data_IF_809236892899
#
_entry.id   IF_809236892899
#
_cell.length_a   1.000
_cell.length_b   1.000
_cell.length_c   1.000
_cell.angle_alpha   90.00
_cell.angle_beta   90.00
_cell.angle_gamma   90.00
#
_symmetry.space_group_name_H-M   'P 1'
#
loop_
_entity.id
_entity.type
_entity.pdbx_description
1 polymer ?
#
# COMPACT_ATOMS: atom_id res chain seq x y z
N UNK A 1 -11.18 -1.04 14.10
CA UNK A 1 -10.14 -2.13 13.76
C UNK A 1 -8.52 -1.96 14.70
N UNK A 2 -7.99 -3.35 14.83
CA UNK A 2 -6.95 -2.96 15.86
C UNK A 2 -6.08 -2.90 15.34
N UNK A 3 -4.86 -1.71 15.68
CA UNK A 3 -4.09 -1.29 15.46
C UNK A 3 -2.87 -2.00 15.47
N UNK A 4 -1.46 -2.80 14.59
CA UNK A 4 -0.62 -3.22 14.51
C UNK A 4 0.28 -3.03 16.22
N UNK A 5 1.05 -4.29 16.91
CA UNK A 5 1.42 -3.86 18.28
C UNK A 5 3.05 -4.38 18.09
N UNK A 6 3.81 -3.36 18.11
CA UNK A 6 5.32 -3.80 17.66
C UNK A 6 6.05 -3.70 19.03
N UNK A 7 7.02 -4.48 18.91
CA UNK A 7 8.38 -4.51 19.70
C UNK A 7 8.96 -3.33 19.43
N UNK A 8 10.46 -2.75 20.29
CA UNK A 8 11.26 -2.01 20.31
C UNK A 8 11.95 -1.64 19.28
N UNK A 9 12.01 -3.33 18.37
CA UNK A 9 12.78 -3.07 17.05
C UNK A 9 12.06 -2.55 16.01
N UNK A 10 10.53 -2.54 16.14
CA UNK A 10 9.30 -2.45 14.91
C UNK A 10 8.93 -3.52 14.53
N UNK A 11 9.46 -4.49 14.75
CA UNK A 11 8.65 -5.62 14.79
C UNK A 11 7.12 -5.92 14.97
N UNK A 12 6.38 -6.13 14.29
CA UNK A 12 4.95 -6.85 14.66
C UNK A 12 5.37 -8.23 15.26
N UNK A 13 4.99 -7.91 16.45
CA UNK A 13 4.35 -8.95 17.51
C UNK A 13 2.97 -9.26 17.81
N UNK A 14 2.17 -8.32 17.28
CA UNK A 14 0.35 -8.74 17.36
C UNK A 14 -0.15 -7.59 16.90
N UNK A 15 -1.51 -7.99 17.01
CA UNK A 15 -2.89 -6.71 16.66
C UNK A 15 -3.16 -7.16 15.09
N UNK A 16 -3.57 -5.54 14.69
CA UNK A 16 -3.97 -5.50 12.92
C UNK A 16 -2.76 -5.25 12.70
N UNK A 17 -2.87 -5.37 11.15
CA UNK A 17 -1.66 -4.77 10.08
C UNK A 17 -2.12 -3.52 9.58
N UNK A 18 -2.53 -2.31 10.10
CA UNK A 18 -2.61 -0.98 10.17
C UNK A 18 -2.90 0.06 8.62
N UNK A 19 -3.30 -1.04 7.45
CA UNK A 19 -3.35 -0.59 5.83
C UNK A 19 -4.65 0.73 6.31
N UNK A 20 -5.84 0.33 6.76
CA UNK A 20 -6.83 1.10 6.55
C UNK A 20 -6.77 2.39 7.56
N UNK A 21 -5.46 2.61 8.16
CA UNK A 21 -5.14 4.15 8.99
C UNK A 21 -4.42 5.54 7.51
N UNK A 22 -4.10 4.62 6.45
CA UNK A 22 -4.42 5.03 5.25
C UNK A 22 -5.16 5.20 4.22
N UNK A 23 -5.52 4.13 4.34
CA UNK A 23 -6.72 3.36 3.14
C UNK A 23 -7.83 3.19 3.78
N UNK A 24 -8.82 4.36 3.56
CA UNK A 24 -10.13 4.71 4.05
C UNK A 24 -10.89 4.39 3.71
N UNK A 25 -12.04 3.24 4.36
CA UNK A 25 -13.17 3.03 3.61
C UNK A 25 -14.23 4.40 3.45
N UNK A 26 -15.19 4.68 2.54
CA UNK A 26 -15.30 3.38 1.77
C UNK A 26 -14.37 3.25 0.16
N UNK A 27 -14.03 4.80 -0.11
CA UNK A 27 -13.19 4.54 -1.32
C UNK A 27 -11.52 3.76 -1.07
N UNK A 28 -11.29 3.65 0.12
CA UNK A 28 -10.24 3.11 0.26
C UNK A 28 -8.51 3.46 -0.30
N UNK A 29 -8.96 4.76 0.26
CA UNK A 29 -8.09 6.03 0.11
C UNK A 29 -8.42 7.33 0.80
N UNK A 30 -8.00 8.39 0.87
CA UNK A 30 -8.06 9.49 1.34
C UNK A 30 -8.00 9.27 3.41
N UNK A 31 -6.36 9.40 3.20
CA UNK A 31 -6.01 10.29 4.18
C UNK A 31 -4.99 11.68 3.86
N UNK A 32 -5.81 12.62 3.73
CA UNK A 32 -4.99 13.87 3.46
C UNK A 32 -3.53 14.33 4.24
N UNK A 33 -3.72 13.51 4.96
CA UNK A 33 -1.98 14.02 5.54
C UNK A 33 -1.45 12.82 5.70
N UNK A 34 -1.49 11.63 4.87
CA UNK A 34 -0.48 11.06 5.00
C UNK A 34 1.02 11.66 4.49
N UNK A 35 2.12 10.55 4.58
CA UNK A 35 3.50 11.16 4.33
C UNK A 35 3.90 10.05 3.55
N UNK A 36 5.06 10.32 2.70
CA UNK A 36 5.55 9.13 2.56
C UNK A 36 5.91 7.81 2.77
N UNK A 37 5.91 6.70 1.74
CA UNK A 37 5.55 5.33 2.16
C UNK A 37 6.50 4.24 2.68
N UNK A 38 7.95 5.43 2.05
CA UNK A 38 9.50 4.77 2.15
C UNK A 38 9.65 4.60 0.39
N UNK A 39 8.65 4.60 -0.18
CA UNK A 39 8.93 4.34 -1.88
C UNK A 39 9.91 5.65 -2.29
N UNK A 40 10.88 5.75 -2.40
CA UNK A 40 11.80 7.01 -3.16
C UNK A 40 11.62 7.07 -4.27
N UNK A 41 12.00 5.68 -5.00
CA UNK A 41 12.41 5.77 -6.64
C UNK A 41 11.25 6.44 -7.46
N UNK A 42 12.04 7.29 -8.31
CA UNK A 42 11.53 8.19 -9.84
C UNK A 42 12.11 7.31 -10.83
N UNK A 43 10.76 7.04 -11.52
CA UNK A 43 10.88 6.09 -12.63
C UNK A 43 11.97 7.38 -13.82
N UNK A 44 13.09 6.06 -14.22
CA UNK A 44 14.12 6.52 -15.56
C UNK A 44 15.43 7.51 -15.06
N UNK A 45 15.15 7.68 -13.96
CA UNK A 45 16.03 8.29 -12.50
C UNK A 45 16.60 8.09 -11.67
N UNK A 46 17.93 8.41 -11.20
CA UNK A 46 18.65 7.87 -10.20
C UNK A 46 18.06 8.79 -8.72
N UNK A 47 17.22 10.17 -9.27
CA UNK A 47 16.78 10.60 -7.81
C UNK A 47 15.93 10.06 -7.22
N UNK A 48 15.86 10.73 -6.50
CA UNK A 48 14.57 9.78 -5.05
C UNK A 48 13.91 11.53 -5.54
N UNK A 49 11.89 10.67 -5.06
CA UNK A 49 10.82 11.18 -4.83
C UNK A 49 10.63 10.98 -4.00
N UNK A 50 10.48 12.19 -2.79
CA UNK A 50 9.79 12.28 -1.78
C UNK A 50 8.61 12.92 -1.65
N UNK A 51 8.15 13.80 -2.36
CA UNK A 51 7.02 14.50 -2.79
C UNK A 51 5.70 13.82 -2.52
N UNK A 52 5.63 12.76 -3.34
CA UNK A 52 4.50 11.95 -3.29
C UNK A 52 4.03 11.22 -1.49
N UNK A 53 3.01 11.65 -1.37
CA UNK A 53 2.37 11.32 -0.16
C UNK A 53 1.09 10.84 0.16
N UNK A 54 0.26 11.04 -1.16
CA UNK A 54 -1.28 10.67 -1.20
C UNK A 54 -1.36 9.26 -1.30
N UNK A 55 -1.95 8.07 -0.20
CA UNK A 55 -2.49 7.00 -0.45
C UNK A 55 -3.56 6.70 -1.23
N UNK A 56 -3.28 5.88 -2.38
CA UNK A 56 -4.36 5.88 -3.76
C UNK A 56 -4.93 4.67 -3.20
N UNK A 57 -6.68 4.78 -4.16
CA UNK A 57 -7.61 4.47 -3.38
C UNK A 57 -7.12 2.40 -3.90
N UNK A 58 -7.24 1.81 -3.39
CA UNK A 58 -7.27 0.31 -3.41
C UNK A 58 -8.17 -0.65 -4.51
N UNK A 59 -9.56 0.74 -4.54
CA UNK A 59 -10.18 0.11 -5.54
C UNK A 59 -9.33 -0.57 -7.23
N UNK A 60 -10.10 -1.43 -8.13
CA UNK A 60 -9.89 -1.81 -9.28
C UNK A 60 -8.05 -1.86 -9.11
N UNK A 61 -7.48 -2.64 -8.19
CA UNK A 61 -5.84 -2.63 -7.72
C UNK A 61 -5.93 -4.11 -8.96
N UNK A 62 -7.05 -4.67 -8.81
CA UNK A 62 -6.94 -6.13 -9.95
C UNK A 62 -8.29 -6.13 -10.50
N UNK A 63 -8.18 -6.74 -12.33
CA UNK A 63 -9.25 -7.09 -12.41
C UNK A 63 -9.83 -7.97 -12.50
N UNK A 64 -11.28 -8.40 -12.44
CA UNK A 64 -12.06 -9.47 -12.36
C UNK A 64 -11.67 -10.73 -12.37
N UNK A 65 -10.34 -10.40 -13.34
CA UNK A 65 -10.02 -12.10 -13.86
C UNK A 65 -8.89 -12.39 -13.15
N UNK A 66 -8.49 -11.46 -11.89
CA UNK A 66 -7.12 -11.50 -11.08
C UNK A 66 -6.12 -11.06 -11.53
N UNK A 67 -6.01 -10.19 -12.99
CA UNK A 67 -4.60 -9.70 -13.15
C UNK A 67 -4.74 -8.83 -12.57
N UNK A 68 -3.10 -7.61 -12.28
CA UNK A 68 -2.85 -6.57 -12.09
C UNK A 68 -3.81 -5.46 -12.86
N UNK A 69 -4.31 -4.74 -12.71
CA UNK A 69 -4.68 -3.38 -13.40
C UNK A 69 -3.58 -2.67 -13.68
N UNK A 70 -2.51 -2.85 -13.23
CA UNK A 70 -1.22 -1.94 -13.43
C UNK A 70 0.06 -2.46 -12.37
N UNK A 71 0.88 -1.49 -12.51
CA UNK A 71 2.50 -1.77 -12.05
C UNK A 71 1.79 -0.75 -10.58
N UNK A 72 2.29 -1.18 -9.59
CA UNK A 72 1.72 -0.22 -8.32
C UNK A 72 2.98 1.01 -7.56
N UNK A 73 2.57 1.82 -6.60
CA UNK A 73 3.61 2.82 -6.50
C UNK A 73 3.35 3.85 -7.65
N UNK A 74 3.77 5.20 -7.02
CA UNK A 74 4.42 5.82 -7.80
C UNK A 74 5.62 5.60 -9.07
N UNK A 75 6.19 5.00 -8.61
CA UNK A 75 7.70 4.53 -9.09
C UNK A 75 7.33 3.57 -10.44
N UNK A 76 5.87 2.59 -10.56
CA UNK A 76 5.24 1.31 -11.25
C UNK A 76 6.42 0.37 -10.71
N UNK A 77 6.64 0.30 -9.77
CA UNK A 77 7.59 -0.58 -9.08
C UNK A 77 7.24 -2.05 -8.92
N UNK A 78 6.32 -2.66 -9.05
CA UNK A 78 5.55 -3.98 -8.97
C UNK A 78 4.12 -4.49 -9.41
N UNK A 79 3.98 -5.09 -10.21
CA UNK A 79 2.54 -5.39 -10.43
C UNK A 79 2.01 -6.84 -9.42
N UNK A 80 3.04 -7.20 -8.62
CA UNK A 80 3.03 -8.07 -7.76
C UNK A 80 2.60 -7.97 -6.71
N UNK A 81 1.38 -7.99 -6.53
CA UNK A 81 0.83 -8.29 -4.64
C UNK A 81 2.12 -8.47 -3.56
N UNK A 82 2.47 -9.64 -3.82
CA UNK A 82 3.04 -10.00 -2.56
C UNK A 82 4.60 -9.20 -2.77
N UNK A 83 5.23 -8.64 -3.96
CA UNK A 83 5.85 -7.65 -3.53
C UNK A 83 5.72 -6.37 -2.68
N UNK A 84 4.10 -5.72 -2.87
CA UNK A 84 4.16 -4.98 -2.41
C UNK A 84 3.83 -5.42 -1.36
N UNK A 85 3.25 -6.59 -0.32
CA UNK A 85 3.05 -6.44 0.81
C UNK A 85 4.47 -7.08 1.56
N UNK A 86 5.64 -6.94 0.81
CA UNK A 86 6.92 -7.32 1.06
C UNK A 86 7.45 -5.65 1.22
N UNK A 87 6.81 -5.04 0.62
CA UNK A 87 7.67 -3.04 0.73
C UNK A 87 7.53 -2.90 2.56
N UNK A 88 5.69 -3.35 2.62
CA UNK A 88 5.04 -3.01 4.16
C UNK A 88 6.16 -4.23 5.57
N UNK A 89 6.69 -5.19 4.57
CA UNK A 89 7.21 -5.94 5.81
C UNK A 89 8.78 -5.54 5.74
N UNK A 90 9.43 -5.29 4.90
CA UNK A 90 10.95 -5.08 5.28
C UNK A 90 11.68 -3.64 4.32
N UNK A 91 10.81 -3.34 3.35
CA UNK A 91 10.93 -2.53 2.11
C UNK A 91 11.33 -0.90 2.06
N UNK A 92 10.43 -0.17 3.57
CA UNK A 92 10.29 0.66 3.53
C UNK A 92 11.93 1.44 3.93
N UNK A 93 12.17 2.57 2.82
CA UNK A 93 13.15 3.37 3.34
C UNK A 93 13.02 4.66 3.89
N UNK A 94 13.85 4.88 5.37
CA UNK A 94 13.54 6.01 6.19
C UNK A 94 14.08 7.00 5.29
N UNK A 95 13.14 8.32 5.42
CA UNK A 95 13.39 9.58 4.88
C UNK A 95 13.10 10.49 5.88
N UNK A 96 13.40 12.20 5.33
CA UNK A 96 12.44 12.86 5.82
C UNK A 96 11.27 13.20 6.32
N UNK A 97 10.62 13.09 5.13
CA UNK A 97 8.96 13.08 4.96
C UNK A 97 8.42 11.46 5.68
N UNK A 98 9.04 10.73 5.84
CA UNK A 98 8.11 9.23 5.82
C UNK A 98 6.96 9.40 6.67
N UNK A 99 6.37 8.62 6.83
CA UNK A 99 5.02 8.87 7.41
C UNK A 99 5.29 8.24 9.19
N UNK A 100 4.70 8.85 10.05
CA UNK A 100 5.45 8.38 11.18
C UNK A 100 4.45 7.21 12.29
N UNK A 101 3.47 6.20 10.66
CA UNK A 101 2.77 5.54 11.23
C UNK A 101 3.65 4.35 10.73
N UNK A 102 4.43 4.63 9.93
CA UNK A 102 5.69 3.10 9.38
C UNK A 102 6.82 3.76 10.39
N UNK A 103 6.59 3.71 11.01
CA UNK A 103 7.64 3.34 12.49
C UNK A 103 6.90 2.43 13.87
N UNK A 104 7.58 1.77 14.43
CA UNK A 104 7.16 1.42 15.83
C UNK A 104 7.45 2.69 16.89
N UNK A 105 7.27 2.06 18.10
CA UNK A 105 7.32 2.65 19.51
C UNK A 105 8.82 3.43 19.47
N UNK A 106 8.88 4.21 19.90
CA UNK A 106 10.21 4.88 20.17
C UNK A 106 10.96 3.95 21.42
N UNK A 107 12.39 3.64 20.60
CA UNK A 107 13.21 2.94 21.38
C UNK A 107 14.36 3.65 22.03
N UNK A 108 15.17 3.23 22.42
CA UNK A 108 16.53 3.62 23.20
C UNK A 108 17.13 4.64 21.75
N UNK A 109 17.33 4.12 20.80
CA UNK A 109 17.43 5.01 19.12
C UNK A 109 16.80 5.73 18.77
N UNK A 110 15.54 5.44 19.17
CA UNK A 110 14.63 6.35 18.22
C UNK A 110 13.33 5.59 18.01
N UNK A 111 12.34 6.03 16.89
CA UNK A 111 11.30 5.06 16.69
C UNK A 111 11.75 3.68 15.39
N UNK A 112 12.09 2.27 15.66
CA UNK A 112 12.18 1.86 14.40
C UNK A 112 11.75 1.51 13.41
N UNK A 113 11.98 1.41 11.71
CA UNK A 113 11.11 1.53 11.01
C UNK A 113 9.99 -0.10 11.34
N UNK A 114 8.80 0.01 10.58
CA UNK A 114 8.00 -0.80 11.04
C UNK A 114 8.70 -2.36 10.02
N UNK A 115 8.29 -3.66 10.58
CA UNK A 115 8.31 -4.52 9.99
C UNK A 115 6.83 -5.49 10.35
N UNK A 116 5.99 -5.41 9.14
CA UNK A 116 4.80 -6.44 9.35
C UNK A 116 4.57 -7.77 10.13
N UNK A 117 5.92 -8.08 9.76
CA UNK A 117 6.07 -9.56 10.03
C UNK A 117 5.23 -10.84 9.75
N UNK A 118 4.64 -9.89 8.39
CA UNK A 118 3.01 -11.14 8.03
C UNK A 118 2.93 -12.58 7.72
N UNK A 119 2.61 -13.16 7.89
CA UNK A 119 2.74 -15.19 8.15
C UNK A 119 1.86 -15.01 6.25
N UNK A 120 2.72 -15.93 5.87
CA UNK A 120 1.63 -16.25 4.37
C UNK A 120 0.22 -16.67 4.85
N UNK A 121 -0.41 -16.99 5.96
CA UNK A 121 -2.01 -17.20 5.88
C UNK A 121 -2.36 -15.40 5.69
N UNK A 122 -1.89 -14.69 6.79
CA UNK A 122 -1.90 -13.01 6.61
C UNK A 122 -2.06 -12.38 5.51
N UNK A 123 -1.35 -12.94 4.19
CA UNK A 123 -1.02 -12.47 3.24
C UNK A 123 -2.05 -12.60 2.10
N UNK A 124 -2.05 -14.33 2.61
CA UNK A 124 -3.52 -14.64 1.46
C UNK A 124 -4.47 -13.88 1.90
N UNK A 125 -4.60 -13.76 2.57
CA UNK A 125 -6.06 -13.05 3.42
C UNK A 125 -6.11 -11.52 3.05
N UNK A 126 -5.17 -10.78 3.15
CA UNK A 126 -5.05 -10.10 2.25
C UNK A 126 -5.36 -9.95 0.68
N UNK A 127 -4.79 -10.55 0.02
CA UNK A 127 -4.51 -10.59 -1.16
C UNK A 127 -6.34 -10.64 -1.56
N UNK A 128 -6.98 -11.76 -1.14
CA UNK A 128 -8.05 -12.46 -1.28
C UNK A 128 -8.91 -11.06 -1.10
N UNK A 129 -8.82 -10.03 -0.01
CA UNK A 129 -9.61 -9.02 0.11
C UNK A 129 -9.48 -7.80 -0.83
N UNK A 130 -8.31 -7.42 -1.26
CA UNK A 130 -8.37 -6.91 -2.16
C UNK A 130 -8.48 -7.34 -3.43
N UNK A 131 -8.76 -8.34 -3.89
CA UNK A 131 -9.26 -9.05 -5.25
C UNK A 131 -11.20 -9.14 -4.48
N UNK A 132 -11.44 -8.39 -3.76
CA UNK A 132 -13.12 -8.37 -3.29
C UNK A 132 -13.24 -6.62 -3.89
N UNK A 133 -12.30 -5.82 -3.91
CA UNK A 133 -12.60 -4.13 -4.45
C UNK A 133 -12.41 -3.94 -6.25
N UNK A 134 -12.19 -5.73 -6.52
CA UNK A 134 -12.42 -5.09 -8.04
C UNK A 134 -13.71 -4.69 -8.67
N UNK A 135 -13.93 -3.53 -9.65
CA UNK A 135 -14.81 -3.25 -9.90
C UNK A 135 -15.25 -4.24 -11.32
N UNK A 136 -16.85 -4.43 -11.98
CA UNK A 136 -17.16 -5.27 -13.02
C UNK A 136 -18.21 -4.54 -13.61
N UNK A 137 -18.42 -3.08 -13.26
CA UNK A 137 -19.00 -2.38 -14.38
C UNK A 137 -17.89 -1.73 -15.10
N UNK A 138 -17.34 -0.75 -14.70
CA UNK A 138 -16.67 0.23 -15.17
C UNK A 138 -15.44 -1.00 -16.57
N UNK A 139 -14.96 -1.87 -16.45
CA UNK A 139 -14.55 -2.49 -17.54
C UNK A 139 -15.56 -2.99 -18.53
N UNK A 140 -16.61 -3.37 -18.36
CA UNK A 140 -17.32 -4.06 -19.39
C UNK A 140 -18.57 -3.23 -19.77
N UNK A 141 -19.14 -2.01 -18.99
CA UNK A 141 -20.21 -1.45 -19.20
C UNK A 141 -20.18 -0.97 -20.76
N UNK A 142 -20.96 -0.63 -21.58
CA UNK A 142 -21.01 -0.02 -23.11
C UNK A 142 -21.31 1.48 -22.84
N UNK A 143 -21.91 2.03 -21.39
CA UNK A 143 -22.32 2.97 -20.99
C UNK A 143 -21.06 3.58 -20.75
N UNK A 144 -19.48 3.23 -19.93
CA UNK A 144 -18.38 3.47 -20.18
C UNK A 144 -17.12 3.84 -21.12
N UNK A 145 -17.77 3.22 -22.51
CA UNK A 145 -16.81 3.05 -23.57
C UNK A 145 -16.64 4.19 -24.20
N UNK A 146 -15.89 3.59 -25.01
CA UNK A 146 -15.16 5.39 -26.07
C UNK A 146 -16.21 5.30 -27.11
N UNK A 147 -16.78 6.65 -26.78
CA UNK A 147 -17.93 7.19 -27.25
C UNK A 147 -17.40 8.10 -28.90
N UNK A 148 -16.43 7.43 -29.56
CA UNK A 148 -15.75 8.12 -30.52
C UNK A 148 -15.90 6.60 -31.82
N UNK A 149 -16.21 5.47 -31.34
CA UNK A 149 -16.00 4.40 -32.55
C UNK A 149 -17.17 4.71 -33.65
N UNK A 150 -16.27 4.55 -34.79
CA UNK A 150 -16.37 4.58 -35.55
C UNK A 150 -16.57 3.54 -36.41
#
# INVERSE_FOLDING_TARGET
>A
MTPPDFDPNGNRIGGGIGCNTCHVAPEFDIDPNSLNNGVIDLINSANEDLTLTHSPTLRDLVKPNGDANGATMHSAISSNRNAILNHYNNGIVANANLDPRLTGPPGPNGPAIQNLQLSQQERTQVIAFLETLSGTDVDTNQKWSDPFIN
#
